data_IF_443890024624
#
_entry.id   IF_443890024624
#
_cell.length_a   1.000
_cell.length_b   1.000
_cell.length_c   1.000
_cell.angle_alpha   90.00
_cell.angle_beta   90.00
_cell.angle_gamma   90.00
#
_symmetry.space_group_name_H-M   'P 1'
#
loop_
_entity.id
_entity.type
_entity.pdbx_description
1 polymer ?
#
# COMPACT_ATOMS: atom_id res chain seq x y z
N UNK A 1 49.94 -29.40 3.54
CA UNK A 1 49.50 -27.95 4.12
C UNK A 1 48.13 -27.33 3.03
N UNK A 2 47.51 -27.15 2.54
CA UNK A 2 46.73 -26.29 2.08
C UNK A 2 45.36 -26.01 2.27
N UNK A 3 45.52 -24.38 2.41
CA UNK A 3 44.28 -23.69 3.00
C UNK A 3 43.21 -24.09 2.21
N UNK A 4 41.23 -24.07 2.74
CA UNK A 4 40.76 -23.48 2.09
C UNK A 4 40.16 -22.59 1.11
N UNK A 5 40.01 -22.83 -0.49
CA UNK A 5 39.54 -21.96 -1.08
C UNK A 5 37.75 -21.40 -0.73
N UNK A 6 38.15 -19.99 -0.20
CA UNK A 6 36.70 -19.03 -0.12
C UNK A 6 36.04 -19.44 -1.57
N UNK A 7 34.49 -20.05 -0.50
CA UNK A 7 32.95 -20.23 -1.17
C UNK A 7 32.26 -19.37 -0.50
N UNK A 8 32.21 -18.46 0.40
CA UNK A 8 31.89 -17.47 1.52
C UNK A 8 30.44 -17.32 0.84
N UNK A 9 30.26 -16.08 -0.54
CA UNK A 9 29.06 -16.20 -1.01
C UNK A 9 27.90 -16.59 -1.02
N UNK A 10 28.25 -17.78 -1.61
CA UNK A 10 26.80 -18.95 -1.71
C UNK A 10 26.34 -19.17 -0.51
N UNK A 11 27.32 -19.36 1.01
CA UNK A 11 26.92 -20.05 2.25
C UNK A 11 26.25 -18.66 3.19
N UNK A 12 26.24 -17.51 3.09
CA UNK A 12 25.52 -16.68 3.42
C UNK A 12 24.14 -16.31 3.00
N UNK A 13 23.80 -16.52 1.44
CA UNK A 13 22.46 -16.75 0.71
C UNK A 13 21.36 -17.48 1.59
N UNK A 14 21.88 -18.63 2.40
CA UNK A 14 21.14 -19.94 2.94
C UNK A 14 20.36 -19.58 3.80
N UNK A 15 21.11 -18.92 4.50
CA UNK A 15 21.05 -17.99 5.82
C UNK A 15 19.47 -17.19 5.44
N UNK A 16 19.46 -16.76 4.73
CA UNK A 16 18.36 -15.95 4.33
C UNK A 16 17.15 -16.52 3.65
N UNK A 17 17.57 -17.60 2.78
CA UNK A 17 16.28 -18.65 2.52
C UNK A 17 15.28 -18.94 3.23
N UNK A 18 14.27 -18.56 3.19
CA UNK A 18 13.05 -19.45 3.87
C UNK A 18 13.01 -20.75 3.66
N UNK A 19 12.89 -21.12 5.21
CA UNK A 19 13.30 -22.36 5.75
C UNK A 19 12.00 -22.84 6.49
N UNK A 20 10.80 -24.08 5.93
CA UNK A 20 9.76 -24.38 6.36
C UNK A 20 9.86 -25.02 8.05
N UNK A 21 11.41 -25.97 7.87
CA UNK A 21 11.20 -26.03 9.34
C UNK A 21 11.73 -25.16 10.28
N UNK A 22 12.33 -24.04 10.38
CA UNK A 22 12.78 -22.82 10.72
C UNK A 22 11.91 -21.80 11.06
N UNK A 23 11.53 -21.68 9.99
CA UNK A 23 10.81 -19.97 10.18
C UNK A 23 9.18 -20.83 9.79
N UNK A 24 8.07 -19.94 10.72
CA UNK A 24 6.98 -20.12 10.82
C UNK A 24 6.28 -19.34 9.26
N UNK A 25 4.82 -19.75 8.38
CA UNK A 25 4.39 -19.35 7.42
C UNK A 25 3.82 -17.77 7.84
N UNK A 26 3.51 -17.47 9.11
CA UNK A 26 3.38 -16.10 9.73
C UNK A 26 4.36 -14.70 9.57
N UNK A 27 5.68 -15.39 10.01
CA UNK A 27 6.65 -15.29 9.91
C UNK A 27 6.98 -14.33 8.77
N UNK A 28 7.36 -14.63 7.57
CA UNK A 28 7.40 -14.92 6.59
C UNK A 28 6.33 -14.20 5.45
N UNK A 29 4.92 -14.54 5.87
CA UNK A 29 3.69 -13.46 5.96
C UNK A 29 4.11 -11.72 6.45
N UNK A 30 4.72 -11.52 7.25
CA UNK A 30 4.40 -10.71 8.01
C UNK A 30 5.87 -9.66 7.47
N UNK A 31 6.96 -10.83 7.29
CA UNK A 31 8.25 -10.43 6.43
C UNK A 31 8.04 -9.38 4.83
N UNK A 32 6.98 -10.06 4.60
CA UNK A 32 6.27 -9.92 2.75
C UNK A 32 5.63 -9.25 3.08
N UNK A 33 4.33 -8.56 3.72
CA UNK A 33 3.65 -7.30 4.08
C UNK A 33 4.40 -6.48 4.29
N UNK A 34 5.47 -6.31 4.95
CA UNK A 34 6.54 -5.58 5.29
C UNK A 34 7.16 -4.53 3.98
N UNK A 35 7.75 -5.59 3.37
CA UNK A 35 8.40 -5.25 2.14
C UNK A 35 7.28 -4.79 0.94
N UNK A 36 6.37 -5.72 0.86
CA UNK A 36 5.34 -4.72 -0.15
C UNK A 36 5.31 -3.95 0.22
N UNK A 37 4.85 -3.44 1.17
CA UNK A 37 4.20 -2.16 2.24
C UNK A 37 5.25 -1.01 2.04
N UNK A 38 6.88 -1.32 1.92
CA UNK A 38 7.83 -0.52 1.36
C UNK A 38 7.86 0.13 0.03
N UNK A 39 7.32 -1.26 -0.83
CA UNK A 39 7.53 -0.95 -2.18
C UNK A 39 5.92 -0.07 -2.43
N UNK A 40 5.11 -0.17 -2.15
CA UNK A 40 4.27 0.10 -2.62
C UNK A 40 4.26 1.73 -1.91
N UNK A 41 4.80 1.87 -0.98
CA UNK A 41 5.08 3.71 -0.43
C UNK A 41 5.94 4.37 -0.98
N UNK A 42 7.04 3.57 -1.76
CA UNK A 42 8.51 4.62 -2.62
C UNK A 42 7.79 4.80 -4.17
N UNK A 43 7.10 3.23 -4.99
CA UNK A 43 6.74 3.55 -6.14
C UNK A 43 5.18 4.61 -5.96
N UNK A 44 4.52 5.05 -4.53
CA UNK A 44 3.31 5.85 -4.58
C UNK A 44 4.64 7.14 -4.45
N UNK A 45 5.57 7.27 -3.67
CA UNK A 45 6.13 8.69 -3.74
C UNK A 45 7.01 9.13 -5.12
N UNK A 46 6.88 8.24 -5.49
CA UNK A 46 8.27 8.47 -6.69
C UNK A 46 7.01 8.69 -7.90
N UNK A 47 5.63 8.84 -7.56
CA UNK A 47 4.39 8.80 -8.24
C UNK A 47 4.43 10.37 -8.16
N UNK A 48 4.45 10.56 -7.10
CA UNK A 48 3.61 11.99 -6.65
C UNK A 48 4.82 13.08 -6.95
N UNK A 49 5.38 12.52 -6.41
CA UNK A 49 7.14 13.67 -6.64
C UNK A 49 7.48 12.89 -7.58
N UNK A 50 8.05 13.31 -9.08
CA UNK A 50 8.46 12.73 -9.78
C UNK A 50 9.65 13.03 -9.80
N UNK A 51 10.77 12.35 -10.28
CA UNK A 51 12.53 12.07 -10.66
C UNK A 51 12.78 13.54 -10.69
N UNK A 52 13.70 14.00 -10.55
CA UNK A 52 13.59 15.51 -10.90
C UNK A 52 12.80 16.39 -10.92
N UNK A 53 11.09 16.30 -9.84
CA UNK A 53 10.18 16.98 -9.75
C UNK A 53 9.88 17.44 -10.86
N UNK A 54 8.70 18.86 -10.54
CA UNK A 54 7.99 19.77 -11.55
C UNK A 54 8.28 20.82 -12.05
N UNK A 55 8.15 20.81 -12.82
CA UNK A 55 8.72 22.41 -13.38
C UNK A 55 7.81 23.80 -12.64
N UNK A 56 8.05 24.76 -12.62
CA UNK A 56 7.29 25.69 -11.72
C UNK A 56 7.23 27.09 -11.80
N UNK A 57 7.73 27.35 -13.61
CA UNK A 57 7.38 28.27 -14.73
C UNK A 57 6.71 27.64 -15.74
N UNK A 58 6.28 28.49 -16.52
CA UNK A 58 5.72 28.40 -18.25
C UNK A 58 6.76 28.79 -18.91
N UNK A 59 7.86 28.62 -19.31
CA UNK A 59 9.36 29.06 -19.73
C UNK A 59 9.70 27.71 -21.01
N UNK A 60 10.40 28.39 -22.25
CA UNK A 60 11.05 27.80 -22.44
C UNK A 60 10.59 26.32 -23.05
N UNK A 61 9.40 26.12 -23.57
CA UNK A 61 8.13 25.22 -24.05
C UNK A 61 8.25 23.90 -22.73
N UNK A 62 8.02 24.26 -21.39
CA UNK A 62 7.68 23.59 -20.30
C UNK A 62 6.41 24.20 -19.74
N UNK A 63 5.70 23.48 -18.99
CA UNK A 63 4.32 23.90 -18.62
C UNK A 63 4.64 23.87 -16.88
N UNK A 64 4.43 24.70 -16.39
CA UNK A 64 4.53 24.99 -14.50
C UNK A 64 3.39 23.19 -14.19
N UNK A 65 3.86 22.36 -12.62
CA UNK A 65 3.13 21.20 -12.25
C UNK A 65 3.46 20.04 -13.60
N UNK A 66 4.47 20.05 -14.61
CA UNK A 66 4.57 19.08 -15.25
C UNK A 66 5.97 17.88 -14.88
N UNK A 67 6.15 17.12 -14.98
CA UNK A 67 7.49 16.92 -14.82
C UNK A 67 8.56 16.91 -15.71
N UNK A 68 9.23 17.48 -14.61
CA UNK A 68 10.64 17.67 -15.47
C UNK A 68 11.26 16.88 -16.42
N UNK A 69 10.80 15.44 -15.21
CA UNK A 69 11.30 14.03 -16.68
C UNK A 69 10.89 13.53 -17.88
N UNK A 70 9.87 14.33 -17.76
CA UNK A 70 8.70 14.10 -18.93
C UNK A 70 9.36 14.78 -19.99
N UNK A 71 10.01 15.68 -19.87
CA UNK A 71 11.27 15.83 -20.92
C UNK A 71 12.00 14.66 -21.67
N UNK A 72 12.40 13.70 -21.00
CA UNK A 72 13.09 12.46 -21.64
C UNK A 72 12.12 11.79 -21.73
N UNK A 73 11.43 11.31 -23.37
CA UNK A 73 10.23 10.79 -23.28
C UNK A 73 10.55 9.15 -23.03
N UNK A 74 11.75 8.73 -23.50
CA UNK A 74 11.84 7.09 -23.40
C UNK A 74 11.83 6.67 -21.90
N UNK A 75 12.63 7.50 -21.10
CA UNK A 75 13.27 7.11 -19.89
C UNK A 75 12.13 7.10 -18.98
N UNK A 76 11.16 8.33 -19.31
CA UNK A 76 10.15 8.53 -18.46
C UNK A 76 8.63 7.33 -19.11
N UNK A 77 8.77 7.11 -19.98
CA UNK A 77 8.12 5.69 -20.36
C UNK A 77 8.52 4.70 -19.59
N UNK A 78 9.54 4.22 -19.50
CA UNK A 78 9.99 2.71 -18.94
C UNK A 78 9.82 3.12 -17.43
N UNK A 79 10.22 4.46 -16.91
CA UNK A 79 10.17 4.62 -15.27
C UNK A 79 8.55 4.32 -15.15
N UNK A 80 7.92 4.74 -15.79
CA UNK A 80 6.26 4.91 -15.00
C UNK A 80 5.77 3.36 -15.45
N UNK A 81 6.25 2.63 -16.28
CA UNK A 81 5.65 1.23 -16.54
C UNK A 81 6.65 0.09 -15.28
N UNK A 82 7.70 0.55 -15.06
CA UNK A 82 8.02 0.22 -14.20
C UNK A 82 7.57 -0.08 -12.94
N UNK A 83 6.99 1.62 -12.43
CA UNK A 83 6.90 1.71 -11.28
C UNK A 83 5.44 1.44 -10.98
N UNK A 84 4.57 1.34 -11.68
CA UNK A 84 3.10 0.93 -12.12
C UNK A 84 3.49 -0.77 -11.93
N UNK A 85 4.14 -1.29 -12.12
CA UNK A 85 3.91 -2.61 -12.24
C UNK A 85 4.40 -3.01 -11.01
N UNK A 86 5.82 -2.46 -9.92
CA UNK A 86 6.43 -2.33 -9.22
C UNK A 86 5.11 -2.38 -7.83
N UNK A 87 4.34 -1.22 -8.05
CA UNK A 87 3.04 -0.88 -7.32
C UNK A 87 2.09 -1.98 -7.67
N UNK A 88 1.57 -2.33 -8.76
CA UNK A 88 0.55 -3.42 -9.03
C UNK A 88 0.97 -4.43 -8.20
N UNK A 89 2.03 -5.19 -8.31
CA UNK A 89 2.90 -5.93 -7.49
C UNK A 89 2.91 -6.40 -6.64
N UNK A 90 3.23 -5.41 -6.02
CA UNK A 90 3.05 -5.38 -3.60
C UNK A 90 1.74 -5.15 -3.60
N UNK A 91 0.91 -4.60 -4.46
CA UNK A 91 -0.37 -4.47 -3.73
C UNK A 91 -1.32 -5.87 -4.30
N UNK A 92 -0.80 -6.64 -5.16
CA UNK A 92 -1.53 -7.90 -5.81
C UNK A 92 -0.51 -8.68 -4.01
N UNK A 93 0.23 -8.63 -4.09
CA UNK A 93 0.74 -9.52 -2.64
C UNK A 93 0.25 -9.07 -1.23
N UNK A 94 0.36 -8.10 -1.42
CA UNK A 94 -0.54 -7.47 -0.33
C UNK A 94 -1.65 -8.04 0.34
N UNK A 95 -2.74 -7.80 -1.08
CA UNK A 95 -4.16 -9.05 -0.80
C UNK A 95 -4.28 -10.13 -1.06
N UNK A 96 -3.07 -10.76 -1.76
CA UNK A 96 -2.91 -12.29 -1.30
C UNK A 96 -2.61 -13.03 0.17
N UNK A 97 -1.77 -12.21 0.47
CA UNK A 97 -1.04 -12.29 1.66
C UNK A 97 -2.45 -12.48 3.07
N UNK A 98 -2.79 -10.61 2.85
CA UNK A 98 -3.92 -10.69 3.34
C UNK A 98 -5.32 -11.51 2.90
N UNK A 99 -5.29 -12.26 2.83
CA UNK A 99 -6.51 -13.26 2.08
C UNK A 99 -7.34 -13.62 3.37
N UNK A 100 -6.90 -13.67 4.29
CA UNK A 100 -7.92 -14.66 5.33
C UNK A 100 -7.78 -13.31 6.89
N UNK A 101 -7.35 -12.26 6.81
CA UNK A 101 -7.57 -11.40 7.83
C UNK A 101 -9.20 -11.29 7.73
N UNK A 102 -9.49 -11.47 9.04
CA UNK A 102 -11.27 -10.95 9.58
C UNK A 102 -11.10 -9.53 8.63
N UNK A 103 -10.02 -8.57 8.84
CA UNK A 103 -10.14 -7.10 8.70
C UNK A 103 -10.13 -6.63 6.79
N UNK A 104 -10.27 -8.13 5.75
CA UNK A 104 -9.68 -7.21 4.90
C UNK A 104 -11.02 -6.66 3.58
N UNK A 105 -12.07 -6.58 3.69
CA UNK A 105 -12.83 -5.73 2.92
C UNK A 105 -13.36 -4.12 3.70
N UNK A 106 -12.80 -4.73 4.97
CA UNK A 106 -12.96 -3.49 5.92
C UNK A 106 -11.75 -2.74 5.49
N UNK A 107 -10.25 -3.12 4.95
CA UNK A 107 -9.46 -2.19 4.44
C UNK A 107 -9.36 -0.90 3.11
N UNK A 108 -10.03 -2.58 2.52
CA UNK A 108 -10.32 -2.04 0.90
C UNK A 108 -11.69 -1.13 1.08
N UNK A 109 -12.81 -1.35 1.97
CA UNK A 109 -13.74 -0.25 1.95
C UNK A 109 -13.38 1.13 2.64
N UNK A 110 -12.41 1.10 3.57
CA UNK A 110 -11.70 2.26 4.51
C UNK A 110 -10.80 3.13 3.16
N UNK A 111 -10.36 2.37 1.75
CA UNK A 111 -9.75 3.30 1.30
C UNK A 111 -10.15 3.76 0.30
N UNK A 112 -11.27 3.01 -0.30
CA UNK A 112 -12.58 3.68 -1.28
C UNK A 112 -13.01 4.54 -0.40
N UNK A 113 -13.50 4.53 0.74
CA UNK A 113 -14.24 5.80 1.19
C UNK A 113 -13.58 7.42 1.19
N UNK A 114 -12.10 7.19 1.73
CA UNK A 114 -11.00 7.69 1.75
C UNK A 114 -10.99 8.75 0.35
N UNK A 115 -10.75 7.76 -0.68
CA UNK A 115 -10.46 8.13 -2.32
C UNK A 115 -11.97 9.18 -2.68
N UNK A 116 -13.07 8.28 -2.73
CA UNK A 116 -14.59 9.17 -2.45
C UNK A 116 -14.20 10.37 -1.85
N UNK A 117 -14.45 10.30 -0.80
CA UNK A 117 -14.33 11.71 0.51
C UNK A 117 -13.13 12.67 0.05
N UNK A 118 -12.25 12.41 -0.46
CA UNK A 118 -11.33 13.77 -1.05
C UNK A 118 -11.82 13.89 -2.28
N UNK A 119 -12.01 13.02 -3.73
CA UNK A 119 -13.04 13.23 -4.30
C UNK A 119 -14.19 14.31 -4.60
N UNK A 120 -14.94 14.23 -3.60
CA UNK A 120 -16.14 14.93 -3.47
C UNK A 120 -16.22 16.19 -2.54
N UNK A 121 -15.11 16.52 -1.63
CA UNK A 121 -14.23 17.36 -1.32
C UNK A 121 -13.59 18.18 -2.07
N UNK A 122 -13.11 17.41 -3.04
CA UNK A 122 -12.52 18.49 -4.32
C UNK A 122 -13.47 19.19 -5.27
N UNK A 123 -14.40 18.76 -5.42
CA UNK A 123 -15.85 19.24 -5.95
C UNK A 123 -17.20 19.68 -5.57
N UNK A 124 -17.22 19.74 -4.53
CA UNK A 124 -17.93 20.57 -3.69
C UNK A 124 -17.45 21.55 -2.45
N UNK A 125 -17.69 22.50 -3.23
CA UNK A 125 -17.32 23.66 -2.73
C UNK A 125 -18.86 24.96 -1.15
N UNK A 126 -17.97 24.01 -0.07
CA UNK A 126 -18.33 24.94 1.12
C UNK A 126 -20.10 24.77 1.05
N UNK A 127 -20.10 23.47 1.46
CA UNK A 127 -21.03 23.47 2.56
C UNK A 127 -21.03 21.81 3.43
N UNK A 128 -20.41 22.23 4.60
CA UNK A 128 -19.96 22.11 6.14
C UNK A 128 -21.26 20.73 6.34
N UNK A 129 -22.18 20.44 5.93
CA UNK A 129 -23.61 19.74 6.27
C UNK A 129 -23.42 18.39 5.48
N UNK A 130 -22.93 18.41 4.36
CA UNK A 130 -23.00 17.26 2.79
C UNK A 130 -21.70 16.36 3.61
N UNK A 131 -20.62 16.82 4.21
CA UNK A 131 -19.40 16.49 4.93
C UNK A 131 -19.57 15.03 5.91
N UNK A 132 -20.40 15.89 6.84
CA UNK A 132 -21.00 14.97 7.82
C UNK A 132 -21.67 13.93 7.85
N UNK A 133 -22.84 13.91 7.41
CA UNK A 133 -23.34 12.45 6.48
C UNK A 133 -22.50 11.49 5.51
N UNK A 134 -21.07 12.04 4.21
CA UNK A 134 -20.54 11.63 3.99
C UNK A 134 -19.46 10.57 5.45
N UNK A 135 -19.14 11.16 6.61
CA UNK A 135 -18.41 10.60 7.26
C UNK A 135 -18.97 9.48 8.31
N UNK A 136 -20.63 10.10 8.50
CA UNK A 136 -21.06 9.36 9.47
C UNK A 136 -21.47 7.88 8.13
N UNK A 137 -21.88 8.07 7.22
CA UNK A 137 -22.37 6.77 6.68
C UNK A 137 -21.06 6.19 6.34
N UNK A 138 -19.68 6.71 5.96
CA UNK A 138 -18.66 5.61 6.26
C UNK A 138 -17.95 4.82 7.61
N UNK A 139 -18.52 5.61 8.64
CA UNK A 139 -18.51 5.07 10.01
C UNK A 139 -19.11 3.58 9.81
N UNK A 140 -20.49 3.50 9.11
CA UNK A 140 -21.59 2.41 9.72
C UNK A 140 -20.99 1.09 9.09
N UNK A 141 -19.89 0.42 8.37
CA UNK A 141 -19.72 -0.96 8.59
C UNK A 141 -19.03 -1.26 9.77
N UNK A 142 -18.30 -0.04 10.00
CA UNK A 142 -16.98 -0.50 11.39
C UNK A 142 -17.83 -0.47 12.59
N UNK A 143 -18.70 0.66 12.78
CA UNK A 143 -20.11 0.36 13.73
C UNK A 143 -20.58 -0.70 13.63
N UNK A 144 -21.32 -1.39 13.12
CA UNK A 144 -21.98 -2.51 12.51
C UNK A 144 -21.16 -3.85 13.03
N UNK A 145 -19.80 -3.86 12.85
CA UNK A 145 -18.90 -5.00 12.90
C UNK A 145 -18.58 -4.78 14.39
N UNK A 146 -18.24 -3.68 15.30
CA UNK A 146 -17.96 -3.96 16.54
C UNK A 146 -19.69 -3.92 17.57
N UNK A 147 -20.74 -3.96 16.61
CA UNK A 147 -21.99 -4.09 17.04
C UNK A 147 -22.15 -5.46 17.22
N UNK A 148 -21.52 -6.24 16.34
CA UNK A 148 -21.80 -7.57 16.28
C UNK A 148 -20.41 -8.35 17.07
N UNK A 149 -19.32 -7.80 17.05
CA UNK A 149 -18.49 -8.16 18.09
C UNK A 149 -18.72 -8.43 19.21
N UNK A 150 -19.09 -7.00 20.29
CA UNK A 150 -19.93 -6.81 21.47
C UNK A 150 -20.92 -8.08 21.33
N UNK A 151 -21.88 -7.89 20.84
CA UNK A 151 -23.21 -9.22 20.92
C UNK A 151 -22.62 -10.18 21.20
N UNK A 152 -21.98 -10.53 20.49
CA UNK A 152 -21.04 -12.05 20.35
C UNK A 152 -20.30 -12.23 21.70
N UNK A 153 -19.56 -11.50 22.09
CA UNK A 153 -18.89 -11.55 23.31
C UNK A 153 -19.89 -11.04 24.51
N UNK A 154 -21.00 -10.55 24.78
CA UNK A 154 -22.17 -10.49 25.49
C UNK A 154 -23.03 -11.61 25.63
N UNK A 155 -23.13 -12.11 24.24
CA UNK A 155 -23.85 -14.06 24.49
C UNK A 155 -23.02 -15.04 25.15
N UNK A 156 -21.69 -14.70 24.85
CA UNK A 156 -20.77 -16.09 24.97
C UNK A 156 -20.78 -15.68 26.86
N UNK A 157 -20.62 -14.57 27.10
CA UNK A 157 -20.90 -14.27 28.84
C UNK A 157 -22.07 -14.28 29.70
N UNK A 158 -23.23 -14.85 28.99
CA UNK A 158 -24.80 -14.96 29.50
C UNK A 158 -24.35 -16.90 29.30
N UNK A 159 -23.50 -17.57 28.31
CA UNK A 159 -23.71 -18.47 28.52
C UNK A 159 -22.99 -19.30 29.41
N UNK A 160 -22.27 -19.29 30.33
CA UNK A 160 -21.54 -19.65 31.37
C UNK A 160 -21.88 -19.08 32.65
#
# INVERSE_FOLDING_TARGET
MGSPSSSTGRSWFKYFQYEEGRDSPSDARNVLLVVAGLIAAATFQAGVIPPGGVWQDSECGHVAGRAIYASQKHAFYIFLISNTLALSSSILVIISLTYKFPFHFEIFTASMMVTYASSTFAVTSHESVRFRFILTAAAGPFVIRISIQMFNRCRLKFSQ
#
